data_IF_175833028751
#
_entry.id   IF_175833028751
#
_cell.length_a   1.000
_cell.length_b   1.000
_cell.length_c   1.000
_cell.angle_alpha   90.00
_cell.angle_beta   90.00
_cell.angle_gamma   90.00
#
_symmetry.space_group_name_H-M   'P 1'
#
loop_
_entity.id
_entity.type
_entity.pdbx_description
1 polymer ?
#
# COMPACT_ATOMS: atom_id res chain seq x y z
N UNK A 1 -12.88 14.31 5.62
CA UNK A 1 -13.08 12.24 6.19
C UNK A 1 -11.33 12.45 6.34
N UNK A 2 -10.85 11.66 7.27
CA UNK A 2 -9.12 11.73 7.33
C UNK A 2 -8.87 10.53 6.57
N UNK A 3 -7.74 10.92 5.76
CA UNK A 3 -6.93 9.65 5.36
C UNK A 3 -6.66 8.84 5.79
N UNK A 4 -6.40 7.33 5.61
CA UNK A 4 -6.13 6.18 6.32
C UNK A 4 -4.60 5.59 5.39
N UNK A 5 -3.73 6.22 6.28
CA UNK A 5 -2.18 5.40 6.04
C UNK A 5 -1.86 4.40 6.52
N UNK A 6 -1.68 3.26 5.47
CA UNK A 6 -1.04 2.00 6.23
C UNK A 6 0.40 2.03 6.01
N UNK A 7 1.17 1.78 6.98
CA UNK A 7 2.84 1.41 7.19
C UNK A 7 3.22 0.62 7.56
N UNK A 8 4.60 0.28 7.82
CA UNK A 8 5.29 -0.30 8.67
C UNK A 8 6.29 0.49 9.19
N UNK A 9 6.28 0.88 10.45
CA UNK A 9 7.10 1.43 11.48
C UNK A 9 8.43 1.70 10.80
N UNK A 10 8.81 0.15 10.99
CA UNK A 10 10.53 -0.18 10.79
C UNK A 10 10.95 0.54 8.96
N UNK A 11 9.92 0.77 8.58
CA UNK A 11 10.28 0.70 7.23
C UNK A 11 10.57 2.12 6.54
N UNK A 12 12.05 2.84 6.15
CA UNK A 12 12.36 3.91 6.02
C UNK A 12 11.60 4.47 4.52
N UNK A 13 11.40 3.89 3.94
CA UNK A 13 9.76 4.52 3.26
C UNK A 13 8.81 5.36 3.84
N UNK A 14 8.16 4.51 4.52
CA UNK A 14 7.19 4.88 5.72
C UNK A 14 7.17 5.80 6.33
N UNK A 15 8.63 5.84 6.97
CA UNK A 15 8.85 6.90 7.81
C UNK A 15 8.89 8.30 7.21
N UNK A 16 9.48 8.45 5.90
CA UNK A 16 10.09 9.43 4.99
C UNK A 16 8.39 9.76 4.65
N UNK A 17 7.49 8.85 3.99
CA UNK A 17 6.37 9.46 4.24
C UNK A 17 5.13 10.13 4.97
N UNK A 18 5.66 9.03 6.10
CA UNK A 18 4.64 10.19 7.62
C UNK A 18 5.15 11.28 7.94
N UNK A 19 6.80 11.64 7.87
CA UNK A 19 7.23 12.70 7.89
C UNK A 19 6.61 14.04 7.28
N UNK A 20 6.75 13.28 5.39
CA UNK A 20 6.14 14.54 4.74
C UNK A 20 4.65 14.68 5.30
N UNK A 21 3.73 13.46 6.01
CA UNK A 21 3.06 14.00 6.12
C UNK A 21 2.63 14.84 7.34
N UNK A 22 3.27 15.12 8.34
CA UNK A 22 3.25 15.69 9.48
C UNK A 22 3.84 17.04 8.90
N UNK A 23 4.51 17.05 8.05
CA UNK A 23 5.30 18.65 7.85
C UNK A 23 4.35 19.28 6.89
N UNK A 24 3.45 18.70 5.93
CA UNK A 24 2.40 19.48 5.44
C UNK A 24 0.98 19.18 6.13
N UNK A 25 1.07 19.49 7.36
CA UNK A 25 -0.21 19.08 8.32
C UNK A 25 -1.34 18.38 7.65
N UNK A 26 -1.20 16.72 6.85
CA UNK A 26 -1.85 16.25 6.29
C UNK A 26 -2.47 15.40 7.63
N UNK A 27 -3.94 15.73 7.90
CA UNK A 27 -4.52 14.32 8.40
C UNK A 27 -5.19 13.57 8.08
N UNK A 28 -4.33 12.06 8.88
CA UNK A 28 -4.14 10.53 8.48
C UNK A 28 -4.95 9.88 9.70
N UNK A 29 -5.42 8.44 9.67
CA UNK A 29 -5.44 7.50 10.96
C UNK A 29 -4.30 6.39 10.58
N UNK A 30 -3.56 6.47 11.55
CA UNK A 30 -2.32 5.62 11.12
C UNK A 30 -2.46 4.22 11.38
N UNK A 31 -2.05 2.95 10.64
CA UNK A 31 -2.48 1.40 10.72
C UNK A 31 -1.55 1.06 10.00
N UNK A 32 -0.96 0.06 11.46
CA UNK A 32 0.37 -0.86 10.85
C UNK A 32 -0.03 -2.10 10.10
N UNK A 33 0.39 -1.94 9.14
CA UNK A 33 -0.40 -2.88 8.04
C UNK A 33 0.49 -4.74 8.39
N UNK A 34 1.18 -4.68 9.36
CA UNK A 34 1.29 -6.39 10.01
C UNK A 34 0.51 -6.38 10.86
N UNK A 35 0.77 -5.31 12.10
CA UNK A 35 -0.49 -5.99 13.12
C UNK A 35 -2.18 -6.22 12.84
N UNK A 36 -2.73 -5.24 11.77
CA UNK A 36 -3.72 -4.67 11.21
C UNK A 36 -3.78 -4.72 9.66
N UNK A 37 -3.38 -6.08 9.20
CA UNK A 37 -3.13 -5.80 7.82
C UNK A 37 -4.73 -5.90 6.87
N UNK A 38 -4.04 -5.58 5.71
CA UNK A 38 -5.57 -5.18 4.82
C UNK A 38 -6.30 -6.90 4.68
N UNK A 39 -7.39 -6.79 4.29
CA UNK A 39 -8.11 -7.27 4.33
C UNK A 39 -8.46 -7.79 2.74
N UNK A 40 -9.34 -8.95 2.09
CA UNK A 40 -9.32 -9.36 0.95
C UNK A 40 -10.31 -8.60 0.48
N UNK A 41 -11.37 -8.01 0.75
CA UNK A 41 -12.34 -7.48 0.68
C UNK A 41 -11.49 -5.61 0.33
N UNK A 42 -10.87 -5.27 1.95
CA UNK A 42 -10.34 -4.17 1.24
C UNK A 42 -9.25 -3.67 0.08
N UNK A 43 -8.67 -5.00 -0.27
CA UNK A 43 -7.74 -5.10 -0.76
C UNK A 43 -8.42 -4.94 -2.36
N UNK A 44 -9.09 -5.60 -2.57
CA UNK A 44 -9.89 -5.80 -3.72
C UNK A 44 -10.31 -4.54 -4.01
N UNK A 45 -11.26 -3.99 -3.72
CA UNK A 45 -11.68 -2.28 -3.31
C UNK A 45 -10.51 -1.50 -3.47
N UNK A 46 -9.40 -1.46 -2.69
CA UNK A 46 -8.24 -0.49 -3.18
C UNK A 46 -7.55 -0.41 -4.51
N UNK A 47 -7.59 -1.67 -4.84
CA UNK A 47 -7.21 -1.93 -6.35
C UNK A 47 -7.57 -1.90 -7.22
N UNK A 48 -8.79 -1.68 -7.34
CA UNK A 48 -10.32 -1.22 -8.08
C UNK A 48 -10.12 0.52 -8.26
N UNK A 49 -10.30 0.81 -6.79
CA UNK A 49 -10.00 2.65 -7.11
C UNK A 49 -8.90 3.06 -7.16
N UNK A 50 -7.35 2.20 -7.46
CA UNK A 50 -6.24 2.77 -7.67
C UNK A 50 -6.06 3.05 -9.59
N UNK A 51 -6.92 1.79 -10.15
CA UNK A 51 -6.72 1.52 -11.49
C UNK A 51 -5.35 0.89 -11.63
N UNK A 52 -4.55 0.37 -10.65
CA UNK A 52 -3.65 -0.02 -11.25
C UNK A 52 -3.54 -1.60 -10.94
N UNK A 53 -2.51 -2.28 -11.59
CA UNK A 53 -2.46 -3.64 -11.96
C UNK A 53 -1.97 -4.39 -10.36
N UNK A 54 -3.31 -5.47 -9.63
CA UNK A 54 -2.45 -6.36 -8.56
C UNK A 54 -1.16 -6.23 -8.11
N UNK A 55 0.25 -6.47 -8.80
CA UNK A 55 1.10 -6.69 -8.75
C UNK A 55 1.76 -4.89 -8.25
N UNK A 56 1.31 -4.28 -8.34
CA UNK A 56 1.88 -3.22 -7.69
C UNK A 56 1.64 -2.59 -6.50
N UNK A 57 0.79 -3.81 -5.89
CA UNK A 57 0.45 -3.64 -4.20
C UNK A 57 1.25 -4.79 -3.67
N UNK A 58 2.53 -5.67 -4.31
CA UNK A 58 3.03 -6.43 -3.35
C UNK A 58 4.56 -5.67 -3.33
N UNK A 59 4.80 -6.23 -2.27
CA UNK A 59 6.30 -5.69 -1.73
C UNK A 59 7.59 -6.01 -2.61
N UNK A 60 8.02 -6.12 -3.42
CA UNK A 60 8.70 -7.06 -4.66
C UNK A 60 9.80 -6.72 -3.96
N UNK A 61 10.31 -6.29 -3.47
CA UNK A 61 12.22 -5.94 -2.40
C UNK A 61 11.88 -6.15 -1.07
N UNK A 62 10.86 -7.02 -0.89
CA UNK A 62 11.01 -7.64 -0.12
C UNK A 62 11.35 -8.84 0.41
N UNK A 63 12.14 -9.64 1.46
CA UNK A 63 12.39 -11.17 1.44
C UNK A 63 11.15 -11.75 1.33
N UNK A 64 10.10 -11.55 2.01
CA UNK A 64 8.85 -12.99 1.65
C UNK A 64 8.48 -13.18 0.42
N UNK A 65 8.76 -12.20 -0.39
CA UNK A 65 8.61 -12.08 -1.83
C UNK A 65 9.53 -13.10 -2.40
N UNK A 66 10.50 -12.40 -2.05
CA UNK A 66 11.93 -13.49 -2.75
C UNK A 66 11.82 -14.96 -2.15
N UNK A 67 11.39 -14.92 -1.25
CA UNK A 67 11.50 -16.34 -0.75
C UNK A 67 10.33 -17.32 -1.14
N UNK A 68 9.24 -16.79 -1.32
CA UNK A 68 7.97 -17.63 -2.10
C UNK A 68 8.29 -17.60 -3.35
N UNK A 69 9.32 -17.21 -4.27
CA UNK A 69 9.62 -16.93 -5.67
C UNK A 69 8.55 -16.39 -6.26
N UNK A 70 7.72 -15.45 -5.51
CA UNK A 70 6.73 -14.88 -6.34
C UNK A 70 6.75 -14.30 -7.47
N UNK A 71 8.12 -13.58 -7.72
CA UNK A 71 8.22 -13.39 -9.51
C UNK A 71 8.00 -14.22 -10.59
N UNK A 72 8.06 -15.47 -9.86
CA UNK A 72 7.46 -16.61 -10.83
C UNK A 72 6.05 -17.11 -10.76
N UNK A 73 5.91 -17.22 -9.29
CA UNK A 73 4.31 -17.60 -9.12
C UNK A 73 3.11 -16.85 -9.51
N UNK A 74 3.36 -15.57 -9.45
CA UNK A 74 2.15 -14.74 -9.89
C UNK A 74 1.99 -14.72 -11.16
N UNK A 75 2.82 -15.27 -12.05
CA UNK A 75 2.58 -15.19 -13.54
C UNK A 75 1.57 -16.51 -13.57
N UNK A 76 1.32 -17.54 -13.13
CA UNK A 76 0.27 -18.66 -12.84
C UNK A 76 -0.92 -18.30 -12.15
N UNK A 77 -1.06 -17.06 -11.60
CA UNK A 77 -2.02 -16.94 -10.11
C UNK A 77 -3.02 -16.48 -10.94
N UNK A 78 -4.56 -16.32 -10.93
CA UNK A 78 -5.60 -14.85 -11.12
C UNK A 78 -5.09 -13.69 -10.41
N UNK A 79 -6.12 -13.16 -10.32
CA UNK A 79 -6.02 -11.24 -9.89
C UNK A 79 -6.88 -11.94 -8.75
N UNK A 80 -8.07 -12.92 -8.56
CA UNK A 80 -8.06 -13.17 -7.09
C UNK A 80 -7.23 -14.36 -6.26
N UNK A 81 -6.41 -14.76 -6.74
CA UNK A 81 -5.91 -15.58 -5.96
C UNK A 81 -4.42 -14.48 -5.64
N UNK A 82 -3.97 -13.41 -5.94
CA UNK A 82 -3.14 -12.56 -5.68
C UNK A 82 -3.34 -12.01 -4.59
N UNK A 83 -4.57 -11.37 -4.67
CA UNK A 83 -5.23 -10.78 -3.57
C UNK A 83 -5.61 -11.20 -2.26
N UNK A 84 -6.21 -12.71 -2.58
CA UNK A 84 -6.03 -13.53 -1.42
C UNK A 84 -4.75 -13.69 -0.34
N UNK A 85 -3.57 -13.59 -1.33
CA UNK A 85 -2.20 -14.06 -1.10
C UNK A 85 -2.17 -13.15 -0.55
N UNK A 86 -2.13 -11.61 -0.87
CA UNK A 86 -1.77 -10.27 -0.13
C UNK A 86 -2.63 -10.10 1.14
N UNK A 87 -3.55 -10.42 1.44
CA UNK A 87 -4.25 -10.97 2.69
C UNK A 87 -3.70 -11.74 3.55
N UNK A 88 -2.88 -12.63 3.44
CA UNK A 88 -2.63 -13.36 4.07
C UNK A 88 -0.94 -12.99 5.27
N UNK A 89 -0.50 -11.83 4.34
CA UNK A 89 0.64 -11.23 5.29
C UNK A 89 0.41 -9.83 5.00
N UNK A 90 0.85 -9.00 5.76
CA UNK A 90 0.87 -7.19 5.51
C UNK A 90 2.56 -7.29 4.85
N UNK A 91 3.14 -8.00 5.16
CA UNK A 91 4.60 -7.98 4.51
C UNK A 91 4.85 -8.23 3.13
N UNK A 92 3.82 -8.63 2.61
CA UNK A 92 3.82 -8.96 1.34
C UNK A 92 3.10 -7.95 0.54
N UNK A 93 2.72 -6.99 1.34
CA UNK A 93 1.94 -5.53 0.70
C UNK A 93 3.16 -4.41 0.63
N UNK A 94 3.02 -3.93 -0.67
CA UNK A 94 3.43 -2.70 -0.84
C UNK A 94 3.00 -1.68 0.03
N UNK A 95 4.27 -0.69 0.46
CA UNK A 95 3.67 0.35 1.56
C UNK A 95 4.88 1.16 1.64
N UNK A 96 4.31 2.65 1.91
CA UNK A 96 2.88 2.93 2.29
C UNK A 96 1.93 2.88 1.36
N UNK A 97 0.54 2.84 1.69
CA UNK A 97 -0.85 3.18 1.37
C UNK A 97 -1.26 3.68 1.72
N UNK A 98 -1.82 4.79 1.00
CA UNK A 98 -2.70 6.21 1.67
C UNK A 98 -4.14 5.58 0.73
N UNK A 99 -5.54 5.60 1.58
CA UNK A 99 -6.41 5.54 1.06
C UNK A 99 -6.85 6.97 1.19
N UNK A 100 -7.46 7.48 0.02
CA UNK A 100 -8.35 8.69 0.43
C UNK A 100 -9.69 8.58 0.08
N UNK A 101 -10.68 9.22 0.00
CA UNK A 101 -11.72 9.04 -0.53
C UNK A 101 -12.24 8.97 -1.88
N UNK A 102 -11.49 9.23 -2.77
CA UNK A 102 -11.19 9.06 -4.55
C UNK A 102 -10.13 8.42 -4.78
N UNK A 103 -9.28 8.07 -4.34
CA UNK A 103 -7.83 8.20 -4.51
C UNK A 103 -7.30 6.93 -3.98
N UNK A 104 -6.00 6.22 -4.51
CA UNK A 104 -5.52 5.24 -3.67
C UNK A 104 -3.79 5.47 -3.98
N UNK A 105 -3.12 5.78 -3.10
CA UNK A 105 -1.30 6.01 -3.28
C UNK A 105 -0.77 4.73 -2.80
N UNK A 106 0.28 4.40 -3.45
CA UNK A 106 0.73 3.15 -3.33
C UNK A 106 2.74 3.41 -3.28
N UNK A 107 2.90 3.10 -2.14
CA UNK A 107 4.35 3.51 -2.05
C UNK A 107 4.81 5.15 -2.25
N UNK A 108 6.08 5.84 -1.71
CA UNK A 108 6.20 6.92 -1.60
C UNK A 108 7.75 7.40 -2.49
N UNK A 109 7.34 6.75 -4.00
CA UNK A 109 8.27 7.53 -4.68
C UNK A 109 8.30 9.03 -5.59
N UNK A 110 6.83 8.60 -5.78
CA UNK A 110 6.48 9.91 -6.51
C UNK A 110 5.70 10.72 -5.42
N UNK A 111 6.32 11.96 -4.66
CA UNK A 111 6.50 12.78 -4.08
C UNK A 111 4.68 14.27 -4.88
N UNK A 112 5.18 14.25 -5.94
CA UNK A 112 4.48 15.09 -6.61
C UNK A 112 3.01 14.43 -6.38
N UNK A 113 2.93 13.35 -6.81
CA UNK A 113 1.45 12.58 -6.83
C UNK A 113 1.10 12.78 -5.67
N UNK A 114 1.63 12.37 -4.24
CA UNK A 114 0.96 12.76 -3.06
C UNK A 114 0.72 14.37 -2.78
N UNK A 115 1.44 15.13 -3.11
CA UNK A 115 1.06 16.49 -2.94
C UNK A 115 -0.50 16.93 -3.85
N UNK A 116 -0.42 16.37 -5.02
CA UNK A 116 -1.61 16.56 -6.21
C UNK A 116 -3.26 15.89 -5.36
N UNK A 117 -2.92 15.01 -4.78
CA UNK A 117 -3.55 14.21 -4.14
C UNK A 117 -4.20 14.63 -2.98
N UNK A 118 -3.12 14.61 -2.00
CA UNK A 118 -3.43 15.08 -0.39
C UNK A 118 -3.31 16.79 -0.17
N UNK A 119 -2.72 17.53 -0.80
CA UNK A 119 -3.03 18.83 -0.51
C UNK A 119 -3.89 19.86 -1.27
N UNK A 120 -4.52 19.56 -2.62
CA UNK A 120 -4.94 20.31 -3.34
C UNK A 120 -6.40 19.14 -3.46
N UNK A 121 -6.33 18.29 -2.23
CA UNK A 121 -7.74 17.97 -2.16
C UNK A 121 -8.81 18.59 -1.16
#
# INVERSE_FOLDING_TARGET
MANLFIEYPKCTTCKRAKSWLDSNEIKYEDRHIVENNPTYEELKEWIKKSGLPVKKFFNTSGILYKEMNLSQKLKTLSEEEQIKLLATNGMLVKRPIVVGEDFILVGFKDEALWKENLKNS
#
